data_IF_752068571562
#
_entry.id   IF_752068571562
#
_cell.length_a   1.000
_cell.length_b   1.000
_cell.length_c   1.000
_cell.angle_alpha   90.00
_cell.angle_beta   90.00
_cell.angle_gamma   90.00
#
_symmetry.space_group_name_H-M   'P 1'
#
loop_
_entity.id
_entity.type
_entity.pdbx_description
1 polymer ?
#
# COMPACT_ATOMS: atom_id res chain seq x y z
N UNK A 1 -60.30 9.34 -3.37
CA UNK A 1 -59.15 8.87 -3.07
C UNK A 1 -58.17 8.16 -4.08
N UNK A 2 -57.24 8.90 -4.62
CA UNK A 2 -56.50 8.68 -5.73
C UNK A 2 -55.12 8.13 -4.26
N UNK A 3 -54.82 6.67 -4.40
CA UNK A 3 -53.80 6.40 -3.76
C UNK A 3 -52.35 6.45 -4.65
N UNK A 4 -51.66 7.43 -4.01
CA UNK A 4 -50.22 7.69 -4.96
C UNK A 4 -49.45 6.31 -3.96
N UNK A 5 -49.30 5.96 -5.28
CA UNK A 5 -48.54 4.56 -5.20
C UNK A 5 -46.83 4.75 -5.17
N UNK A 6 -46.67 5.37 -4.08
CA UNK A 6 -44.91 5.51 -4.02
C UNK A 6 -44.37 4.14 -3.67
N UNK A 7 -43.99 4.02 -4.62
CA UNK A 7 -43.34 2.70 -5.44
C UNK A 7 -41.88 3.11 -4.96
N UNK A 8 -41.64 3.20 -3.53
CA UNK A 8 -40.38 3.50 -3.13
C UNK A 8 -39.64 2.19 -3.50
N UNK A 9 -38.78 2.40 -4.18
CA UNK A 9 -37.40 2.26 -5.22
C UNK A 9 -36.75 1.74 -4.03
N UNK A 10 -36.88 0.24 -3.40
CA UNK A 10 -35.99 -0.52 -2.09
C UNK A 10 -35.32 -1.28 -2.35
N UNK A 11 -35.30 -1.60 -4.02
CA UNK A 11 -35.02 -3.09 -3.92
C UNK A 11 -33.11 -2.64 -5.21
N UNK A 12 -32.41 -1.63 -3.84
CA UNK A 12 -31.27 -1.01 -4.72
C UNK A 12 -30.15 -1.44 -3.22
N UNK A 13 -29.96 -2.08 -2.84
CA UNK A 13 -28.92 -2.68 -1.93
C UNK A 13 -28.10 -4.23 -2.61
N UNK A 14 -27.46 -4.09 -3.44
CA UNK A 14 -26.15 -5.18 -3.81
C UNK A 14 -26.06 -5.90 -3.03
N UNK A 15 -26.58 -6.43 -1.73
CA UNK A 15 -26.22 -7.62 -0.81
C UNK A 15 -24.49 -7.30 -0.41
N UNK A 16 -23.80 -8.66 -1.92
CA UNK A 16 -22.66 -9.01 -2.01
C UNK A 16 -21.77 -7.72 -2.37
N UNK A 17 -21.86 -6.37 -2.66
CA UNK A 17 -21.00 -5.76 -2.75
C UNK A 17 -20.62 -4.94 -1.33
N UNK A 18 -21.87 -4.69 -1.29
CA UNK A 18 -22.10 -3.42 0.03
C UNK A 18 -21.39 -4.11 1.08
N UNK A 19 -21.46 -5.93 1.91
CA UNK A 19 -21.21 -6.48 2.42
C UNK A 19 -19.37 -6.79 2.08
N UNK A 20 -19.15 -6.33 0.74
CA UNK A 20 -17.31 -6.83 0.92
C UNK A 20 -17.08 -5.97 1.07
N UNK A 21 -17.78 -4.39 0.81
CA UNK A 21 -16.95 -3.14 1.14
C UNK A 21 -17.06 -2.53 2.56
N UNK A 22 -18.03 -3.11 3.48
CA UNK A 22 -18.19 -2.82 4.99
C UNK A 22 -16.89 -3.82 5.73
N UNK A 23 -17.18 -5.37 4.68
CA UNK A 23 -16.32 -5.66 5.46
C UNK A 23 -14.86 -5.57 5.83
N UNK A 24 -14.01 -6.16 6.59
CA UNK A 24 -13.08 -5.61 7.58
C UNK A 24 -11.80 -5.67 6.76
N UNK A 25 -10.94 -4.53 6.29
CA UNK A 25 -9.82 -4.69 5.54
C UNK A 25 -9.67 -3.91 4.00
N UNK A 26 -11.56 -4.05 3.57
CA UNK A 26 -11.70 -3.50 2.46
C UNK A 26 -11.92 -2.04 2.50
N UNK A 27 -11.53 -1.50 3.58
CA UNK A 27 -12.09 0.48 3.61
C UNK A 27 -11.41 1.23 2.70
N UNK A 28 -10.49 0.64 1.68
CA UNK A 28 -9.71 1.26 0.88
C UNK A 28 -10.56 1.57 -0.67
N UNK A 29 -11.25 0.26 -0.98
CA UNK A 29 -12.36 0.15 -1.94
C UNK A 29 -13.44 1.04 -2.14
N UNK A 30 -13.81 1.60 -3.08
CA UNK A 30 -14.98 2.25 -3.41
C UNK A 30 -16.10 1.12 -4.42
N UNK A 31 -17.12 1.37 -3.91
CA UNK A 31 -18.63 0.84 -4.55
C UNK A 31 -18.30 1.15 -6.15
N UNK A 32 -18.13 -0.22 -7.00
CA UNK A 32 -18.68 0.08 -8.18
C UNK A 32 -19.78 0.15 -8.72
N UNK A 33 -20.13 0.94 -9.85
CA UNK A 33 -21.13 0.91 -10.55
C UNK A 33 -21.97 -0.35 -10.58
N UNK A 34 -23.49 -0.49 -10.80
CA UNK A 34 -23.75 -1.89 -11.34
C UNK A 34 -23.46 -1.47 -12.58
N UNK A 35 -23.91 -0.69 -13.29
CA UNK A 35 -23.71 -0.66 -15.07
C UNK A 35 -22.56 -0.67 -14.96
N UNK A 36 -21.54 -0.20 -14.90
CA UNK A 36 -20.26 -1.05 -15.28
C UNK A 36 -19.79 -2.36 -14.76
N UNK A 37 -20.26 -3.03 -14.37
CA UNK A 37 -20.40 -4.58 -13.98
C UNK A 37 -21.03 -5.23 -15.23
N UNK A 38 -22.25 -4.84 -15.89
CA UNK A 38 -22.94 -5.46 -16.64
C UNK A 38 -22.44 -5.36 -18.07
N UNK A 39 -21.82 -4.17 -18.23
CA UNK A 39 -21.29 -4.11 -19.61
C UNK A 39 -19.39 -4.63 -19.62
N UNK A 40 -19.93 -6.17 -20.79
CA UNK A 40 -18.67 -6.94 -20.67
C UNK A 40 -17.67 -6.00 -21.44
N UNK A 41 -17.91 -5.34 -22.27
CA UNK A 41 -16.46 -4.13 -22.83
C UNK A 41 -15.68 -4.23 -21.44
N UNK A 42 -16.04 -3.43 -20.66
CA UNK A 42 -15.40 -3.52 -19.46
C UNK A 42 -14.45 -4.58 -18.33
N UNK A 43 -15.09 -5.91 -18.53
CA UNK A 43 -14.73 -6.72 -18.15
C UNK A 43 -13.70 -7.70 -19.22
N UNK A 44 -13.61 -6.89 -20.34
CA UNK A 44 -12.78 -7.98 -21.05
C UNK A 44 -11.43 -8.65 -21.21
N UNK A 45 -11.18 -9.84 -20.99
CA UNK A 45 -9.79 -10.12 -20.77
C UNK A 45 -9.90 -11.14 -19.17
N UNK A 46 -10.61 -10.73 -18.36
CA UNK A 46 -10.91 -11.17 -17.46
C UNK A 46 -10.97 -12.57 -16.79
N UNK A 47 -12.11 -12.79 -18.23
CA UNK A 47 -12.67 -14.73 -18.17
C UNK A 47 -11.25 -15.51 -17.73
N UNK A 48 -9.70 -14.76 -18.59
CA UNK A 48 -8.98 -15.77 -18.55
C UNK A 48 -7.96 -15.99 -17.19
N UNK A 49 -8.11 -14.72 -16.68
CA UNK A 49 -7.04 -14.59 -15.40
C UNK A 49 -7.96 -15.03 -13.95
N UNK A 50 -9.57 -15.18 -13.81
CA UNK A 50 -10.53 -15.10 -13.27
C UNK A 50 -10.58 -16.73 -13.42
N UNK A 51 -10.58 -17.84 -12.23
CA UNK A 51 -10.91 -19.07 -12.66
C UNK A 51 -12.92 -18.96 -12.01
N UNK A 52 -13.79 -19.77 -12.47
CA UNK A 52 -15.07 -19.63 -12.35
C UNK A 52 -15.81 -18.33 -12.51
N UNK A 53 -14.98 -17.58 -13.56
CA UNK A 53 -15.56 -16.55 -13.83
C UNK A 53 -17.11 -16.41 -13.93
N UNK A 54 -17.75 -16.91 -14.35
CA UNK A 54 -18.80 -16.81 -14.73
C UNK A 54 -20.13 -16.71 -13.16
N UNK A 55 -19.74 -17.82 -12.54
CA UNK A 55 -20.18 -18.26 -11.01
C UNK A 55 -19.33 -16.97 -10.21
N UNK A 56 -18.79 -16.34 -10.36
CA UNK A 56 -18.18 -15.27 -9.65
C UNK A 56 -18.73 -14.36 -10.33
N UNK A 57 -19.08 -13.61 -11.40
CA UNK A 57 -19.75 -12.70 -11.80
C UNK A 57 -21.34 -12.55 -11.36
N UNK A 58 -21.86 -13.62 -11.39
CA UNK A 58 -23.02 -13.88 -10.90
C UNK A 58 -23.27 -13.94 -9.43
N UNK A 59 -22.38 -13.76 -8.65
CA UNK A 59 -22.33 -13.66 -6.84
C UNK A 59 -21.93 -12.34 -6.75
N UNK A 60 -21.11 -11.49 -7.35
CA UNK A 60 -21.15 -10.39 -7.68
C UNK A 60 -22.09 -9.41 -8.17
N UNK A 61 -23.34 -9.87 -8.60
CA UNK A 61 -24.30 -8.88 -8.97
C UNK A 61 -25.78 -9.45 -8.57
N UNK A 62 -25.32 -10.49 -7.25
CA UNK A 62 -26.56 -11.26 -6.63
C UNK A 62 -27.66 -11.90 -7.78
N UNK A 63 -27.08 -12.89 -8.88
CA UNK A 63 -27.81 -13.32 -9.14
C UNK A 63 -27.44 -14.77 -8.98
N UNK A 64 -26.36 -15.33 -7.85
CA UNK A 64 -25.99 -16.80 -8.06
C UNK A 64 -27.41 -17.67 -7.13
N UNK A 65 -27.87 -18.14 -7.58
CA UNK A 65 -28.47 -19.64 -7.49
C UNK A 65 -28.23 -20.67 -7.51
N UNK A 66 -26.93 -20.94 -7.46
CA UNK A 66 -26.52 -22.63 -7.41
C UNK A 66 -25.89 -22.83 -5.71
N UNK A 67 -26.74 -24.25 -5.67
CA UNK A 67 -26.64 -24.81 -4.72
C UNK A 67 -25.38 -25.72 -4.93
N UNK A 68 -24.41 -25.72 -4.48
CA UNK A 68 -22.79 -26.31 -4.10
C UNK A 68 -22.43 -26.42 -2.74
N UNK A 69 -21.82 -27.53 -2.51
CA UNK A 69 -21.02 -27.74 -1.51
C UNK A 69 -20.14 -26.82 -1.26
N UNK A 70 -20.12 -26.35 0.07
CA UNK A 70 -19.59 -25.25 0.70
C UNK A 70 -17.64 -24.89 0.38
N UNK A 71 -17.23 -26.25 -0.22
CA UNK A 71 -15.56 -25.99 -0.09
C UNK A 71 -15.92 -25.35 -1.73
N UNK A 72 -16.77 -25.58 -2.57
CA UNK A 72 -17.01 -25.20 -4.36
C UNK A 72 -17.22 -23.47 -3.87
N UNK A 73 -18.33 -23.13 -2.65
CA UNK A 73 -18.94 -21.74 -2.64
C UNK A 73 -17.68 -21.05 -1.88
N UNK A 74 -16.78 -21.50 -0.92
CA UNK A 74 -15.16 -20.49 -1.01
C UNK A 74 -15.01 -20.34 -1.95
N UNK A 75 -14.28 -21.37 -2.83
CA UNK A 75 -13.95 -20.77 -3.80
C UNK A 75 -14.20 -20.16 -4.74
N UNK A 76 -15.42 -20.22 -4.91
CA UNK A 76 -16.43 -18.94 -6.12
C UNK A 76 -16.19 -17.77 -5.30
N UNK A 77 -16.34 -17.77 -4.18
CA UNK A 77 -16.08 -16.21 -3.12
C UNK A 77 -14.68 -16.31 -3.27
N UNK A 78 -13.65 -16.51 -3.62
CA UNK A 78 -12.68 -16.18 -3.41
C UNK A 78 -12.18 -16.30 -5.22
N UNK A 79 -12.63 -16.62 -5.56
CA UNK A 79 -12.49 -15.89 -7.17
C UNK A 79 -13.55 -14.35 -8.15
N UNK A 80 -14.49 -14.17 -6.54
CA UNK A 80 -15.17 -13.40 -6.54
C UNK A 80 -14.60 -11.78 -5.88
N UNK A 81 -14.07 -12.42 -5.07
CA UNK A 81 -13.37 -10.99 -4.61
C UNK A 81 -12.10 -10.87 -5.04
N UNK A 82 -11.50 -11.79 -5.76
CA UNK A 82 -10.37 -11.98 -7.17
C UNK A 82 -10.77 -10.49 -8.30
N UNK A 83 -11.88 -11.02 -8.61
CA UNK A 83 -12.61 -10.60 -9.77
C UNK A 83 -12.75 -8.76 -9.71
N UNK A 84 -13.86 -8.77 -8.48
CA UNK A 84 -14.01 -7.44 -7.80
C UNK A 84 -12.78 -6.19 -8.19
N UNK A 85 -11.46 -6.88 -7.18
CA UNK A 85 -10.52 -6.07 -7.12
C UNK A 85 -9.74 -6.26 -8.69
N UNK A 86 -9.96 -6.95 -9.34
CA UNK A 86 -9.18 -6.83 -11.07
C UNK A 86 -10.10 -5.50 -11.77
N UNK A 87 -11.56 -5.37 -11.20
CA UNK A 87 -12.65 -4.61 -11.87
C UNK A 87 -12.65 -3.49 -11.24
N UNK A 88 -12.19 -3.27 -9.71
CA UNK A 88 -12.13 -2.31 -9.34
C UNK A 88 -10.56 -1.11 -9.72
N UNK A 89 -9.60 -2.31 -10.16
CA UNK A 89 -8.60 -1.12 -11.04
C UNK A 89 -9.32 -0.63 -11.99
N UNK A 90 -9.69 -1.20 -12.59
CA UNK A 90 -10.25 -0.52 -14.02
C UNK A 90 -11.22 1.00 -13.92
N UNK A 91 -12.05 0.33 -12.90
CA UNK A 91 -12.99 1.02 -12.68
C UNK A 91 -12.99 2.96 -11.63
N UNK A 92 -11.64 2.57 -11.05
CA UNK A 92 -10.57 3.82 -10.46
C UNK A 92 -10.27 5.05 -11.44
N UNK A 93 -9.89 4.61 -12.30
CA UNK A 93 -9.06 5.30 -13.77
C UNK A 93 -10.74 5.87 -14.09
N UNK A 94 -11.78 5.61 -14.34
CA UNK A 94 -12.75 5.82 -14.96
C UNK A 94 -13.40 7.39 -14.11
N UNK A 95 -13.75 8.38 -14.87
CA UNK A 95 -14.51 9.70 -13.95
C UNK A 95 -15.53 9.54 -13.08
N UNK A 96 -16.65 8.08 -13.31
CA UNK A 96 -17.10 8.03 -12.21
C UNK A 96 -16.46 7.67 -11.02
N UNK A 97 -15.44 6.42 -11.00
CA UNK A 97 -14.59 6.04 -10.04
C UNK A 97 -13.43 6.94 -9.33
N UNK A 98 -12.85 7.79 -10.06
CA UNK A 98 -12.21 8.59 -9.74
C UNK A 98 -13.17 9.94 -8.71
N UNK A 99 -13.72 10.08 -8.87
CA UNK A 99 -15.12 10.81 -8.23
C UNK A 99 -15.22 10.64 -6.76
N UNK A 100 -15.16 8.73 -7.03
CA UNK A 100 -16.16 8.48 -5.39
C UNK A 100 -14.67 8.30 -4.64
N UNK A 101 -13.49 8.11 -5.24
CA UNK A 101 -12.37 7.53 -4.60
C UNK A 101 -11.70 8.98 -4.10
N UNK A 102 -12.10 9.91 -4.91
CA UNK A 102 -11.73 11.52 -4.86
C UNK A 102 -12.32 11.91 -3.31
N UNK A 103 -13.79 11.44 -2.80
CA UNK A 103 -14.76 12.05 -1.88
C UNK A 103 -13.79 11.09 -0.61
N UNK A 104 -13.61 9.42 -0.82
CA UNK A 104 -12.46 9.28 0.30
C UNK A 104 -11.24 9.66 0.34
N UNK A 105 -10.66 10.00 -0.47
CA UNK A 105 -9.18 10.81 -0.01
C UNK A 105 -9.57 12.41 0.41
N UNK A 106 -10.32 12.91 0.34
CA UNK A 106 -10.82 14.03 1.16
C UNK A 106 -11.10 14.02 2.82
N UNK A 107 -11.69 12.77 2.90
CA UNK A 107 -12.38 11.97 4.07
C UNK A 107 -11.04 11.48 5.13
N UNK A 108 -9.59 11.59 4.03
CA UNK A 108 -8.86 10.76 4.42
C UNK A 108 -8.72 9.21 5.10
N UNK A 109 -10.12 8.19 4.82
CA UNK A 109 -10.45 6.84 4.64
C UNK A 109 -8.86 6.26 3.90
N UNK A 110 -7.78 6.70 3.48
CA UNK A 110 -6.81 6.01 3.16
C UNK A 110 -5.45 5.89 4.40
N UNK A 111 -5.85 6.74 5.07
CA UNK A 111 -4.82 7.11 5.80
C UNK A 111 -3.93 8.20 5.79
N UNK A 112 -3.13 9.07 6.56
CA UNK A 112 -2.22 10.07 6.61
C UNK A 112 -0.99 9.82 6.70
N UNK A 113 -0.13 10.68 5.82
CA UNK A 113 1.53 10.44 5.74
C UNK A 113 2.20 10.32 6.91
N UNK A 114 3.04 9.02 7.11
CA UNK A 114 3.79 9.30 8.64
C UNK A 114 4.89 9.94 8.60
N UNK A 115 5.41 10.77 7.56
CA UNK A 115 6.85 11.67 7.72
C UNK A 115 6.03 13.14 8.81
N UNK A 116 6.18 13.59 9.39
CA UNK A 116 6.08 14.27 10.34
C UNK A 116 5.87 15.51 9.77
N UNK A 117 6.91 16.16 8.61
CA UNK A 117 7.21 17.22 7.80
C UNK A 117 5.98 17.39 6.92
N UNK A 118 4.99 16.27 6.63
CA UNK A 118 4.17 15.72 5.58
C UNK A 118 2.89 16.78 6.24
N UNK A 119 2.44 16.83 7.73
CA UNK A 119 1.72 17.80 7.95
C UNK A 119 0.20 17.11 7.81
N UNK A 120 0.49 15.67 8.56
CA UNK A 120 -0.79 14.52 8.12
C UNK A 120 -1.38 14.59 6.95
N UNK A 121 -0.90 14.94 5.74
CA UNK A 121 -1.32 15.00 4.06
C UNK A 121 -2.45 13.45 4.18
N UNK A 122 -2.88 13.41 3.62
CA UNK A 122 -4.02 12.43 3.20
C UNK A 122 -3.35 11.89 2.10
N UNK A 123 -3.61 10.25 2.27
CA UNK A 123 -2.43 9.30 1.19
C UNK A 123 -3.58 9.15 0.36
N UNK A 124 -3.34 8.11 -1.05
CA UNK A 124 -3.66 7.13 -1.98
C UNK A 124 -3.40 5.79 -1.68
N UNK A 125 -4.03 4.77 -2.10
CA UNK A 125 -3.60 3.73 -2.54
C UNK A 125 -3.65 3.57 -4.01
N UNK A 126 -1.85 2.54 -3.95
CA UNK A 126 -1.62 2.04 -5.45
C UNK A 126 -1.19 0.84 -5.17
N UNK A 127 -0.75 0.15 -6.32
CA UNK A 127 0.18 -1.51 -6.65
C UNK A 127 1.42 -0.88 -7.05
N UNK A 128 2.41 -1.60 -6.95
CA UNK A 128 4.02 -1.61 -7.49
C UNK A 128 3.70 -1.67 -9.04
N UNK A 129 2.70 -3.32 -9.07
CA UNK A 129 2.67 -3.82 -10.30
C UNK A 129 1.13 -4.50 -10.36
N UNK A 130 0.97 -4.53 -11.68
CA UNK A 130 -0.95 -3.98 -12.19
C UNK A 130 -0.92 -5.99 -12.06
N UNK A 131 -0.01 -6.60 -12.13
CA UNK A 131 0.31 -8.43 -12.20
C UNK A 131 -0.48 -8.65 -10.84
N UNK A 132 -1.40 -9.82 -10.23
CA UNK A 132 -2.26 -10.17 -9.16
C UNK A 132 -0.82 -10.67 -8.46
N UNK A 133 -1.03 -10.66 -6.91
CA UNK A 133 -0.26 -11.48 -6.16
C UNK A 133 1.16 -11.63 -6.05
N UNK A 134 1.40 -10.24 -6.80
CA UNK A 134 3.29 -9.69 -6.80
C UNK A 134 3.74 -8.97 -5.68
N UNK A 135 2.74 -8.12 -5.02
CA UNK A 135 2.67 -7.42 -3.95
C UNK A 135 1.85 -6.36 -3.38
N UNK A 136 1.33 -6.04 -2.27
CA UNK A 136 0.63 -5.91 -1.31
C UNK A 136 0.27 -4.68 -1.74
N UNK A 137 -0.94 -3.41 -1.15
CA UNK A 137 -1.57 -2.62 -1.88
C UNK A 137 -0.62 -1.12 -0.69
N UNK A 138 0.19 -0.28 -1.30
CA UNK A 138 1.13 0.54 -0.69
C UNK A 138 0.20 2.01 -0.90
N UNK A 139 0.90 3.12 -0.50
CA UNK A 139 0.72 4.60 -0.07
C UNK A 139 0.84 5.46 -0.58
N UNK A 140 0.57 5.92 -1.79
CA UNK A 140 1.48 7.08 -2.04
C UNK A 140 0.69 8.54 -1.53
N UNK A 141 1.83 9.01 -1.05
CA UNK A 141 1.72 10.74 -0.75
C UNK A 141 2.06 11.71 -1.73
N UNK A 142 0.89 12.73 -2.02
CA UNK A 142 1.37 13.93 -2.71
C UNK A 142 2.11 14.74 -2.42
N UNK A 143 2.25 14.67 -1.39
CA UNK A 143 3.43 15.99 -0.32
C UNK A 143 4.55 15.54 -0.78
N UNK A 144 4.82 14.12 -0.46
CA UNK A 144 6.63 13.85 -0.69
C UNK A 144 6.99 13.20 -1.48
N UNK A 145 6.09 12.67 -2.12
CA UNK A 145 6.26 11.92 -3.76
C UNK A 145 6.83 10.59 -3.80
N UNK A 146 6.39 9.87 -2.16
CA UNK A 146 7.13 8.74 -1.80
C UNK A 146 6.08 7.91 -1.57
N UNK A 147 6.44 6.51 -1.49
CA UNK A 147 5.76 5.30 -0.89
C UNK A 147 5.48 4.68 0.13
N UNK A 148 4.99 4.25 0.73
CA UNK A 148 4.40 4.18 2.36
C UNK A 148 3.32 2.85 2.16
N UNK A 149 3.73 1.30 3.54
CA UNK A 149 3.18 0.87 3.98
C UNK A 149 2.21 1.00 4.73
N UNK A 150 0.84 0.38 4.35
CA UNK A 150 -0.02 0.71 5.70
C UNK A 150 0.25 0.52 6.68
N UNK A 151 -0.59 1.10 7.71
CA UNK A 151 -0.04 1.20 9.39
C UNK A 151 -0.65 -0.19 9.92
N UNK A 152 -2.15 -0.68 9.39
CA UNK A 152 -2.81 -1.74 9.67
C UNK A 152 -2.55 -3.09 8.73
N UNK A 153 -2.02 -4.06 9.66
CA UNK A 153 -1.78 -5.06 9.10
C UNK A 153 -2.85 -5.94 8.45
N UNK A 154 -4.31 -5.14 8.19
CA UNK A 154 -5.36 -5.67 7.88
C UNK A 154 -5.43 -5.52 6.59
N UNK A 155 -4.80 -4.45 6.13
CA UNK A 155 -4.47 -3.98 4.59
C UNK A 155 -3.48 -4.30 3.88
N UNK A 156 -2.21 -4.89 4.65
CA UNK A 156 -1.27 -5.30 4.19
C UNK A 156 -1.61 -6.92 3.42
N UNK A 157 -2.63 -7.43 3.63
CA UNK A 157 -3.35 -8.98 3.01
C UNK A 157 -3.80 -8.20 1.70
N UNK A 158 -4.16 -7.19 1.06
CA UNK A 158 -4.64 -6.83 -0.23
C UNK A 158 -4.07 -6.34 -1.16
N UNK A 159 -4.04 -7.34 -2.34
CA UNK A 159 -3.50 -6.87 -3.63
C UNK A 159 -3.50 -5.60 -4.07
N UNK A 160 -1.85 -5.14 -4.15
CA UNK A 160 -1.99 -3.64 -4.97
C UNK A 160 -2.30 -3.95 -6.29
N UNK A 161 -2.28 -4.69 -7.27
CA UNK A 161 -2.96 -4.51 -8.50
C UNK A 161 -4.66 -4.57 -8.69
N UNK A 162 -5.02 -4.69 -7.46
CA UNK A 162 -6.90 -4.11 -7.18
C UNK A 162 -6.86 -1.95 -7.50
N UNK A 163 -5.57 -1.77 -7.44
CA UNK A 163 -5.69 -0.11 -7.36
C UNK A 163 -4.49 0.50 -8.73
N UNK A 164 -4.18 -1.19 -8.99
CA UNK A 164 -2.83 -0.51 -10.67
C UNK A 164 -2.02 0.67 -9.81
N UNK A 165 -1.24 0.87 -10.96
CA UNK A 165 0.34 1.64 -10.79
C UNK A 165 -0.15 2.81 -11.01
N UNK A 166 -1.30 3.20 -11.76
CA UNK A 166 -1.77 4.48 -12.41
C UNK A 166 -2.60 5.46 -12.17
N UNK A 167 -3.65 4.63 -11.02
CA UNK A 167 -4.56 5.54 -10.42
C UNK A 167 -3.91 6.90 -9.65
N UNK A 168 -3.26 7.14 -8.83
CA UNK A 168 -2.81 8.23 -8.09
C UNK A 168 -2.46 9.11 -9.17
N UNK A 169 -1.73 8.86 -9.88
CA UNK A 169 -1.24 9.32 -11.01
C UNK A 169 -2.27 11.27 -12.10
N UNK A 170 -3.10 9.50 -12.40
CA UNK A 170 -4.61 9.67 -12.89
C UNK A 170 -5.21 10.97 -12.37
N UNK A 171 -5.48 10.55 -11.06
CA UNK A 171 -6.21 11.42 -10.15
C UNK A 171 -6.02 12.50 -9.65
N UNK A 172 -4.55 12.59 -10.44
CA UNK A 172 -4.17 13.89 -10.06
C UNK A 172 -3.84 15.20 -11.56
N UNK A 173 -3.88 14.34 -12.02
CA UNK A 173 -4.25 14.88 -13.53
C UNK A 173 -5.21 15.16 -13.83
N UNK A 174 -6.37 14.74 -13.49
CA UNK A 174 -7.83 15.11 -13.67
C UNK A 174 -8.45 16.14 -12.53
N UNK A 175 -7.63 16.21 -11.75
CA UNK A 175 -8.08 17.03 -10.46
C UNK A 175 -6.45 17.63 -9.90
N UNK A 176 -6.26 18.85 -10.74
CA UNK A 176 -4.78 19.22 -10.39
C UNK A 176 -5.02 20.03 -8.91
N UNK A 177 -6.18 21.23 -8.69
CA UNK A 177 -6.57 21.52 -7.55
C UNK A 177 -6.19 20.89 -6.04
N UNK A 178 -6.13 19.15 -6.23
CA UNK A 178 -5.78 18.57 -5.02
C UNK A 178 -4.51 18.12 -4.87
N UNK A 179 -3.53 18.77 -5.47
CA UNK A 179 -2.56 18.80 -5.31
C UNK A 179 -1.64 19.65 -4.33
N UNK A 180 -1.01 19.19 -3.31
CA UNK A 180 -0.31 20.08 -2.32
C UNK A 180 0.47 20.56 -3.17
N UNK A 181 0.86 21.97 -2.36
CA UNK A 181 2.33 23.02 -2.27
C UNK A 181 3.38 21.82 -1.87
N UNK A 182 4.38 21.76 -2.92
CA UNK A 182 5.33 21.19 -2.57
C UNK A 182 6.65 22.06 -1.53
N UNK A 183 7.22 21.54 -0.16
CA UNK A 183 8.03 21.53 0.46
C UNK A 183 9.15 21.43 0.41
N UNK A 184 10.16 21.64 0.67
CA UNK A 184 11.12 21.47 0.88
C UNK A 184 12.04 20.90 2.51
N UNK A 185 11.09 21.76 3.18
CA UNK A 185 11.46 21.98 4.71
C UNK A 185 11.86 20.39 5.08
N UNK A 186 13.06 19.89 5.41
CA UNK A 186 13.33 18.38 6.02
C UNK A 186 14.02 18.77 7.27
N UNK A 187 13.67 17.90 8.17
CA UNK A 187 13.69 18.05 9.94
C UNK A 187 15.72 18.33 9.84
N UNK A 188 15.85 19.62 10.45
CA UNK A 188 17.08 19.46 10.52
C UNK A 188 17.87 18.71 12.12
N UNK A 189 18.75 17.78 12.23
CA UNK A 189 18.94 17.49 13.48
C UNK A 189 19.47 18.50 14.06
N UNK A 190 19.46 18.96 15.36
CA UNK A 190 20.15 19.71 16.65
C UNK A 190 20.29 19.30 17.33
N UNK A 191 21.26 19.18 18.11
CA UNK A 191 22.37 18.83 19.29
C UNK A 191 22.65 20.23 20.57
N UNK A 192 21.78 19.91 21.27
CA UNK A 192 21.72 21.50 22.51
C UNK A 192 21.05 22.96 21.94
N UNK A 193 20.36 22.66 20.57
CA UNK A 193 19.75 23.70 20.00
C UNK A 193 20.65 24.11 18.73
N UNK A 194 21.81 23.56 19.11
CA UNK A 194 23.43 23.92 17.40
C UNK A 194 22.48 23.00 16.40
N UNK A 195 23.12 23.47 15.10
CA UNK A 195 22.39 22.38 14.07
C UNK A 195 23.83 21.21 14.08
N UNK A 196 23.35 20.32 14.08
CA UNK A 196 24.83 19.42 13.40
C UNK A 196 25.29 19.72 12.68
N UNK A 197 26.43 20.09 12.57
CA UNK A 197 27.60 20.30 11.31
C UNK A 197 27.54 19.62 10.27
N UNK A 198 27.19 20.02 9.17
CA UNK A 198 27.54 19.30 7.84
C UNK A 198 28.48 18.22 7.22
N UNK A 199 29.94 19.02 7.90
CA UNK A 199 30.70 17.93 7.91
C UNK A 199 30.87 16.78 8.89
N UNK A 200 30.16 16.88 9.82
CA UNK A 200 29.95 15.64 10.79
C UNK A 200 29.33 14.16 10.41
N UNK A 201 28.27 14.87 9.64
CA UNK A 201 27.54 13.94 8.49
C UNK A 201 27.77 13.45 7.48
N UNK A 202 28.94 14.40 6.58
CA UNK A 202 29.96 13.72 5.55
C UNK A 202 31.18 12.82 6.41
N UNK A 203 31.53 12.88 7.30
CA UNK A 203 32.39 12.74 8.14
C UNK A 203 32.16 11.06 8.51
N UNK A 204 30.55 10.82 9.05
CA UNK A 204 30.23 9.69 9.70
C UNK A 204 29.93 9.00 7.92
N UNK A 205 29.58 9.57 6.79
CA UNK A 205 29.75 8.80 5.62
C UNK A 205 30.84 8.29 5.44
N UNK A 206 31.77 9.23 5.87
CA UNK A 206 33.30 8.44 5.03
C UNK A 206 33.75 7.97 6.01
N UNK A 207 33.64 7.98 7.02
CA UNK A 207 34.06 6.47 8.15
C UNK A 207 32.92 5.24 7.81
N UNK A 208 31.98 5.32 7.28
CA UNK A 208 31.09 4.48 7.07
C UNK A 208 31.60 3.20 5.28
N UNK A 209 32.03 4.65 4.85
CA UNK A 209 32.83 3.90 3.30
C UNK A 209 34.60 3.36 3.87
N UNK A 210 34.96 4.12 4.89
CA UNK A 210 36.52 3.07 4.80
C UNK A 210 36.34 1.98 5.87
N UNK A 211 35.35 1.86 6.93
CA UNK A 211 34.88 0.22 6.87
C UNK A 211 34.10 0.05 6.07
N UNK A 212 33.81 0.01 5.22
CA UNK A 212 33.14 -1.21 3.87
C UNK A 212 34.65 -1.29 2.96
N UNK A 213 35.34 -0.06 2.87
CA UNK A 213 36.54 -0.51 1.83
C UNK A 213 37.62 -1.37 2.79
N UNK A 214 37.77 -1.03 4.33
CA UNK A 214 38.84 -1.97 5.37
C UNK A 214 38.01 -3.48 5.07
N UNK A 215 36.53 -3.24 5.25
CA UNK A 215 36.38 -5.31 5.18
C UNK A 215 36.54 -5.78 3.83
N UNK A 216 36.20 -4.99 2.43
CA UNK A 216 36.98 -5.42 1.24
C UNK A 216 38.57 -5.50 1.24
N UNK A 217 39.30 -4.81 2.09
CA UNK A 217 40.59 -5.26 1.93
C UNK A 217 41.26 -6.34 2.41
N UNK A 218 40.44 -6.56 3.55
CA UNK A 218 40.65 -8.23 4.98
C UNK A 218 39.82 -9.01 3.84
N UNK A 219 38.94 -9.27 3.05
CA UNK A 219 38.41 -10.10 2.34
C UNK A 219 39.09 -10.46 1.34
N UNK A 220 40.32 -9.59 0.76
CA UNK A 220 41.31 -10.01 0.01
C UNK A 220 42.67 -10.29 0.52
N UNK A 221 42.55 -10.38 1.44
CA UNK A 221 43.83 -10.68 2.33
C UNK A 221 44.83 -9.97 1.92
N UNK A 222 44.39 -8.26 1.99
CA UNK A 222 45.93 -7.33 2.12
C UNK A 222 44.94 -6.65 3.14
N UNK A 223 46.39 -6.77 4.24
CA UNK A 223 46.26 -6.39 5.45
C UNK A 223 46.66 -4.36 5.13
N UNK A 224 45.86 -3.83 5.99
CA UNK A 224 45.18 -2.51 5.98
C UNK A 224 45.71 -2.10 6.96
N UNK A 225 47.01 -1.66 7.14
CA UNK A 225 47.43 -0.90 8.01
C UNK A 225 47.44 0.30 8.90
N UNK A 226 46.28 0.36 9.20
CA UNK A 226 45.51 1.21 10.07
C UNK A 226 45.66 0.72 11.61
N UNK A 227 45.93 1.37 12.77
CA UNK A 227 45.83 1.13 13.72
C UNK A 227 44.00 1.14 14.19
N UNK A 228 44.05 -0.20 14.74
CA UNK A 228 42.37 -0.64 15.37
C UNK A 228 42.47 0.38 16.54
N UNK A 229 41.57 1.83 16.55
CA UNK A 229 41.35 2.28 17.45
C UNK A 229 40.40 2.12 18.19
N UNK A 230 39.71 0.52 18.14
CA UNK A 230 38.94 0.12 19.07
C UNK A 230 39.47 -1.04 20.15
N UNK A 231 39.78 0.05 21.70
CA UNK A 231 39.79 -1.00 22.73
C UNK A 231 39.64 0.00 23.82
N UNK A 232 39.78 1.11 24.37
CA UNK A 232 39.51 1.99 25.54
C UNK A 232 38.32 3.03 26.52
N UNK A 233 37.63 3.15 24.89
CA UNK A 233 36.32 4.19 25.83
C UNK A 233 35.08 4.27 26.29
N UNK A 234 34.63 2.16 26.02
CA UNK A 234 33.09 1.57 25.95
C UNK A 234 33.00 0.64 27.38
N UNK A 235 34.67 0.30 27.36
CA UNK A 235 34.36 -0.56 28.48
C UNK A 235 33.79 -0.75 29.98
N UNK A 236 33.56 0.74 29.81
CA UNK A 236 32.97 0.89 31.71
C UNK A 236 30.91 0.36 31.83
N UNK A 237 30.26 -0.11 30.72
CA UNK A 237 29.37 0.19 30.75
C UNK A 237 28.68 -1.23 30.74
N UNK A 238 29.40 -2.44 30.87
CA UNK A 238 29.62 -3.66 30.25
C UNK A 238 29.44 -4.36 31.76
N UNK A 239 29.37 -4.27 32.74
CA UNK A 239 29.02 -5.12 33.91
C UNK A 239 27.65 -5.08 34.63
N UNK A 240 27.20 -6.58 34.09
CA UNK A 240 25.70 -7.18 34.34
C UNK A 240 24.92 -7.42 33.15
N UNK A 241 25.08 -8.27 31.97
CA UNK A 241 24.11 -9.16 32.30
C UNK A 241 23.84 -10.03 30.98
N UNK A 242 24.72 -11.51 31.16
CA UNK A 242 25.16 -12.46 29.81
C UNK A 242 23.77 -12.98 29.15
N UNK A 243 24.45 -12.97 27.77
CA UNK A 243 23.85 -14.38 26.57
C UNK A 243 22.50 -13.78 25.84
N UNK A 244 23.01 -13.62 24.09
CA UNK A 244 21.55 -13.68 23.56
C UNK A 244 21.63 -13.05 22.38
N UNK A 245 22.93 -12.53 21.98
CA UNK A 245 22.96 -11.59 20.55
C UNK A 245 23.29 -12.38 19.18
N UNK A 246 23.67 -13.95 19.12
CA UNK A 246 24.21 -14.48 17.72
C UNK A 246 23.17 -14.51 16.72
N UNK A 247 21.78 -14.20 16.99
CA UNK A 247 21.64 -14.06 15.85
C UNK A 247 20.57 -13.35 14.87
N UNK A 248 21.72 -12.19 14.94
CA UNK A 248 20.82 -10.82 14.07
C UNK A 248 21.80 -10.56 12.92
N UNK A 249 23.20 -11.07 12.93
CA UNK A 249 24.13 -10.62 11.39
C UNK A 249 23.52 -11.10 10.49
N UNK A 250 22.74 -12.84 10.58
CA UNK A 250 22.70 -13.55 9.22
C UNK A 250 21.68 -12.79 8.22
N UNK A 251 20.86 -12.23 8.32
CA UNK A 251 19.74 -11.73 7.72
C UNK A 251 19.18 -10.43 7.06
N UNK A 252 20.33 -10.20 7.20
CA UNK A 252 20.65 -8.87 5.89
C UNK A 252 21.01 -9.00 4.54
N UNK A 253 22.16 -10.35 4.87
CA UNK A 253 22.79 -10.62 3.32
C UNK A 253 21.36 -11.56 2.05
N UNK A 254 20.44 -12.03 2.19
CA UNK A 254 19.44 -12.54 1.59
C UNK A 254 18.53 -11.54 0.77
N UNK A 255 18.63 -10.22 0.79
CA UNK A 255 17.35 -9.48 -0.50
C UNK A 255 18.35 -8.65 -0.64
N UNK A 256 19.27 -8.78 -2.14
CA UNK A 256 19.42 -8.38 -3.27
C UNK A 256 18.63 -9.20 -4.38
#
# INVERSE_FOLDING_TARGET
>A
MDDFNSETDSDYTSYWRDWFISSRGNEYFCEIDEEYLTDRFNLTGLNTEVQYYQYALDLVTDVFDLDCDDEMREAIEKSARHLYGLVHARYIVTTRGLAKMLEKFKKADFGKCPRVMCDAQPLLPMGQSDVPNTSPVKLYCARCEDLYNPKSSRHASIDGAYFGTSFHNILFQVYPAMLPPKFQRRYEPRVFGFRVHAYAALQRWQDDRREDMKLRLRKTGIDVGFEDEDDEADLEDMDEEGEGYEGALAARDQQL
#
